data_IF_651090545492
#
_entry.id   IF_651090545492
#
_cell.length_a   1.000
_cell.length_b   1.000
_cell.length_c   1.000
_cell.angle_alpha   90.00
_cell.angle_beta   90.00
_cell.angle_gamma   90.00
#
_symmetry.space_group_name_H-M   'P 1'
#
loop_
_entity.id
_entity.type
_entity.pdbx_description
1 polymer ?
#
# COMPACT_ATOMS: atom_id res chain seq x y z
N UNK A 1 -12.12 -2.66 -13.17
CA UNK A 1 -12.60 -3.21 -12.33
C UNK A 1 -14.05 -2.69 -12.15
N UNK A 2 -15.01 -3.34 -12.11
CA UNK A 2 -16.24 -3.05 -11.69
C UNK A 2 -16.94 -2.61 -10.50
N UNK A 3 -16.85 -1.36 -9.79
CA UNK A 3 -17.15 -0.99 -8.95
C UNK A 3 -17.73 -1.52 -7.38
N UNK A 4 -16.78 -2.59 -7.34
CA UNK A 4 -17.11 -3.70 -6.50
C UNK A 4 -17.13 -2.87 -5.46
N UNK A 5 -17.88 -2.64 -4.35
CA UNK A 5 -18.03 -1.80 -2.73
C UNK A 5 -17.06 -2.13 -2.35
N UNK A 6 -15.52 -0.57 -2.29
CA UNK A 6 -14.58 -1.21 -1.04
C UNK A 6 -15.30 -1.14 0.45
N UNK A 7 -14.47 -2.01 0.76
CA UNK A 7 -15.38 -2.86 1.92
C UNK A 7 -14.70 -1.38 3.10
N UNK A 8 -13.12 -1.07 2.84
CA UNK A 8 -12.45 -0.65 3.89
C UNK A 8 -11.27 0.09 3.19
N UNK A 9 -11.55 1.35 3.63
CA UNK A 9 -9.92 2.27 3.04
C UNK A 9 -9.43 3.09 4.41
N UNK A 10 -8.46 2.20 4.57
CA UNK A 10 -7.36 2.68 5.78
C UNK A 10 -6.35 3.66 5.14
N UNK A 11 -5.53 4.44 5.78
CA UNK A 11 -4.71 5.14 5.60
C UNK A 11 -3.24 4.99 6.46
N UNK A 12 -2.43 4.31 6.49
CA UNK A 12 -1.32 4.52 6.96
C UNK A 12 -0.09 5.29 6.89
N UNK A 13 0.62 5.93 7.58
CA UNK A 13 2.17 7.08 7.10
C UNK A 13 2.82 6.31 8.13
N UNK A 14 3.89 6.62 7.06
CA UNK A 14 5.03 5.34 7.35
C UNK A 14 6.46 6.34 7.68
N UNK A 15 6.98 6.44 8.64
CA UNK A 15 8.41 7.17 9.27
C UNK A 15 8.97 6.19 9.20
N UNK A 16 9.86 6.55 8.32
CA UNK A 16 11.29 5.67 8.17
C UNK A 16 12.20 6.23 9.01
N UNK A 17 13.72 5.38 9.35
CA UNK A 17 15.00 6.54 9.90
C UNK A 17 15.86 6.14 8.86
N UNK A 18 16.16 7.38 8.58
CA UNK A 18 17.25 7.18 7.25
C UNK A 18 18.56 6.88 7.41
N UNK A 19 18.77 7.01 8.61
CA UNK A 19 20.11 7.20 9.16
C UNK A 19 19.72 6.74 10.78
N UNK A 20 20.82 5.23 10.96
CA UNK A 20 20.45 4.31 12.09
C UNK A 20 20.95 4.94 13.71
N UNK A 21 22.62 6.05 13.14
CA UNK A 21 23.54 6.30 13.99
C UNK A 21 22.57 8.00 14.31
N UNK A 22 22.16 8.94 13.28
CA UNK A 22 22.24 10.15 13.63
C UNK A 22 20.57 10.27 14.01
N UNK A 23 19.95 9.44 14.17
CA UNK A 23 18.32 9.19 14.39
C UNK A 23 17.64 10.25 13.30
N UNK A 24 18.24 10.39 12.45
CA UNK A 24 17.68 11.00 11.03
C UNK A 24 16.15 10.56 10.71
N UNK A 25 15.05 10.89 10.71
CA UNK A 25 13.87 10.53 10.53
C UNK A 25 13.61 11.02 8.92
N UNK A 26 13.19 10.34 7.71
CA UNK A 26 12.36 11.12 7.22
C UNK A 26 10.86 11.47 6.90
N UNK A 27 10.56 12.61 5.53
CA UNK A 27 9.07 13.04 6.20
C UNK A 27 8.06 11.50 6.00
N UNK A 28 7.13 11.81 6.61
CA UNK A 28 6.48 10.33 6.09
C UNK A 28 5.93 10.14 5.04
N UNK A 29 5.73 9.14 4.80
CA UNK A 29 5.11 8.74 3.35
C UNK A 29 3.75 7.89 3.96
N UNK A 30 2.43 8.24 2.72
CA UNK A 30 1.12 7.82 3.08
C UNK A 30 0.70 6.32 1.87
N UNK A 31 0.85 5.53 2.82
CA UNK A 31 0.23 4.38 1.92
C UNK A 31 -1.70 4.56 2.22
N UNK A 32 -2.10 3.74 1.39
CA UNK A 32 -3.77 3.51 1.41
C UNK A 32 -3.96 1.72 1.05
N UNK A 33 -4.56 1.19 1.99
CA UNK A 33 -5.07 -0.17 2.01
C UNK A 33 -6.54 -0.21 1.58
N UNK A 34 -6.61 -0.78 0.67
CA UNK A 34 -8.24 -0.97 0.04
C UNK A 34 -8.50 -2.23 0.17
N UNK A 35 -9.78 -2.58 0.91
CA UNK A 35 -9.97 -4.14 1.55
C UNK A 35 -11.15 -4.56 0.49
N UNK A 36 -11.46 -5.43 -0.29
CA UNK A 36 -12.57 -5.47 -1.15
C UNK A 36 -12.77 -7.34 -0.71
N UNK A 37 -13.79 -7.92 -0.31
CA UNK A 37 -14.00 -9.47 0.33
C UNK A 37 -13.09 -9.74 0.36
N UNK A 38 -12.30 -10.77 -0.25
CA UNK A 38 -11.23 -11.95 -0.20
C UNK A 38 -9.92 -11.13 -0.77
N UNK A 39 -9.56 -9.68 -1.23
CA UNK A 39 -8.44 -8.83 -2.07
C UNK A 39 -8.09 -7.88 -0.81
N UNK A 40 -7.25 -7.67 -0.91
CA UNK A 40 -7.00 -6.71 -0.99
C UNK A 40 -5.73 -5.40 -1.20
N UNK A 41 -5.28 -4.25 -1.97
CA UNK A 41 -4.56 -3.58 -2.34
C UNK A 41 -3.75 -2.66 -1.87
N UNK A 42 -2.16 -2.56 -0.80
CA UNK A 42 -1.50 -1.58 -0.49
C UNK A 42 -0.73 -1.01 -1.45
N UNK A 43 -0.51 0.21 -1.42
CA UNK A 43 0.12 0.86 -1.99
C UNK A 43 -0.11 2.48 -2.23
N UNK A 44 1.29 3.01 -2.07
CA UNK A 44 1.36 4.44 -1.78
C UNK A 44 0.29 5.49 -2.52
N UNK A 45 -0.36 6.38 -1.40
CA UNK A 45 -1.42 7.11 -1.78
C UNK A 45 -1.09 7.88 -2.84
N UNK A 46 0.37 8.30 -2.84
CA UNK A 46 0.48 9.16 -4.66
C UNK A 46 0.30 8.25 -6.07
N UNK A 47 0.32 7.01 -5.69
CA UNK A 47 0.27 6.20 -7.22
C UNK A 47 -0.90 6.30 -6.81
N UNK A 48 -1.76 6.09 -6.03
CA UNK A 48 -3.99 6.02 -6.00
C UNK A 48 -4.21 7.56 -7.13
N UNK A 49 -3.59 8.62 -6.77
CA UNK A 49 -3.53 10.28 -7.02
C UNK A 49 -3.32 10.24 -8.26
N UNK A 50 -2.00 9.77 -8.39
CA UNK A 50 -1.65 10.18 -10.11
C UNK A 50 -2.57 8.79 -10.70
N UNK A 51 -2.90 7.53 -10.55
CA UNK A 51 -3.78 6.54 -11.02
C UNK A 51 -4.95 7.70 -11.36
N UNK A 52 -5.63 7.97 -10.48
CA UNK A 52 -7.22 8.60 -10.72
C UNK A 52 -6.90 9.89 -11.72
N UNK A 53 -5.99 10.71 -11.81
CA UNK A 53 -5.61 11.53 -12.87
C UNK A 53 -5.51 11.19 -14.43
N UNK A 54 -4.64 9.95 -14.16
CA UNK A 54 -4.34 9.57 -15.85
C UNK A 54 -5.81 8.89 -16.41
N UNK A 55 -6.28 8.37 -15.63
CA UNK A 55 -8.25 7.32 -15.88
C UNK A 55 -8.59 9.14 -16.37
N UNK A 56 -8.80 9.72 -15.46
CA UNK A 56 -9.50 10.70 -15.91
C UNK A 56 -9.06 11.27 -16.95
N UNK A 57 -7.56 11.64 -17.23
CA UNK A 57 -7.14 12.29 -18.85
C UNK A 57 -7.32 11.29 -19.13
N UNK A 58 -7.25 9.92 -19.69
CA UNK A 58 -7.38 8.63 -20.81
C UNK A 58 -9.16 8.48 -20.91
N UNK A 59 -9.98 8.84 -19.99
CA UNK A 59 -11.59 8.54 -20.56
C UNK A 59 -11.71 10.04 -21.09
N UNK A 60 -11.20 10.65 -21.45
CA UNK A 60 -11.23 11.82 -21.60
C UNK A 60 -10.32 12.20 -23.41
N UNK A 61 -9.58 11.26 -23.97
CA UNK A 61 -8.55 11.32 -24.14
C UNK A 61 -8.29 9.94 -24.88
N UNK A 62 -9.41 8.85 -25.55
CA UNK A 62 -9.39 7.71 -25.61
C UNK A 62 -8.20 7.15 -26.74
N UNK A 63 -7.48 7.93 -27.62
CA UNK A 63 -6.31 7.59 -28.45
C UNK A 63 -5.17 7.34 -27.88
N UNK A 64 -4.24 6.17 -28.37
CA UNK A 64 -3.06 6.01 -28.06
C UNK A 64 -2.63 7.52 -27.54
N UNK A 65 -1.48 7.95 -26.33
CA UNK A 65 -0.88 8.96 -25.72
C UNK A 65 0.21 9.37 -26.77
N UNK A 66 0.88 7.96 -27.99
CA UNK A 66 2.02 8.64 -28.77
C UNK A 66 1.15 8.38 -30.35
N UNK A 67 -0.47 8.37 -30.36
CA UNK A 67 -0.84 8.62 -31.21
C UNK A 67 -0.72 9.83 -32.43
N UNK A 68 -0.26 11.28 -31.68
CA UNK A 68 0.09 12.44 -32.71
C UNK A 68 0.69 13.28 -31.18
N UNK A 69 1.56 14.49 -31.89
CA UNK A 69 1.91 15.49 -30.90
C UNK A 69 1.03 15.75 -30.57
N UNK A 70 -0.08 16.44 -31.15
CA UNK A 70 -0.96 17.43 -30.21
C UNK A 70 -1.07 16.49 -28.90
N UNK A 71 -1.36 15.07 -29.18
CA UNK A 71 -1.94 14.30 -27.52
C UNK A 71 -0.71 14.21 -26.70
N UNK A 72 0.35 14.09 -26.94
CA UNK A 72 1.90 14.02 -26.37
C UNK A 72 2.20 15.34 -25.81
N UNK A 73 1.64 16.49 -26.20
CA UNK A 73 1.89 17.80 -25.97
C UNK A 73 0.83 18.00 -24.68
N UNK A 74 -0.59 17.68 -25.09
CA UNK A 74 -1.49 17.69 -23.88
C UNK A 74 -1.35 16.72 -22.96
N UNK A 75 -0.67 15.38 -23.07
CA UNK A 75 -0.30 14.77 -21.88
C UNK A 75 1.09 15.72 -21.12
N UNK A 76 1.87 16.37 -21.36
CA UNK A 76 2.90 16.22 -21.21
C UNK A 76 2.50 17.69 -20.19
N UNK A 77 1.85 18.94 -20.96
CA UNK A 77 0.96 19.71 -20.21
C UNK A 77 0.10 19.63 -18.92
N UNK A 78 -0.45 18.55 -19.07
CA UNK A 78 -0.91 18.19 -17.70
C UNK A 78 -0.33 17.38 -16.69
N UNK A 79 0.71 16.50 -16.61
CA UNK A 79 1.49 16.10 -16.28
C UNK A 79 2.23 17.36 -15.59
N UNK A 80 2.84 17.89 -16.11
CA UNK A 80 3.20 19.61 -15.12
C UNK A 80 2.53 20.20 -14.09
N UNK A 81 0.87 20.31 -14.54
CA UNK A 81 0.28 20.30 -13.11
C UNK A 81 0.08 19.33 -11.97
N UNK A 82 0.76 18.00 -12.70
CA UNK A 82 0.28 17.46 -11.04
C UNK A 82 2.23 17.32 -10.18
N UNK A 83 1.45 17.51 -8.72
CA UNK A 83 2.62 17.51 -8.08
C UNK A 83 3.99 16.80 -8.14
N UNK A 84 5.20 16.56 -7.85
CA UNK A 84 6.05 16.14 -8.58
C UNK A 84 5.90 14.64 -7.71
N UNK A 85 6.10 13.37 -7.98
CA UNK A 85 6.18 11.53 -7.22
C UNK A 85 6.77 12.39 -6.49
N UNK A 86 6.60 12.04 -4.69
CA UNK A 86 7.60 12.10 -3.72
C UNK A 86 8.13 10.90 -3.81
N UNK A 87 9.17 10.78 -4.07
CA UNK A 87 10.26 9.55 -3.13
C UNK A 87 10.22 8.24 -3.68
N UNK A 88 11.18 7.54 -4.03
CA UNK A 88 11.78 5.89 -4.49
C UNK A 88 10.48 4.93 -3.81
N UNK A 89 10.16 5.07 -2.66
CA UNK A 89 9.21 4.39 -2.28
C UNK A 89 8.02 4.70 -2.50
N UNK A 90 7.43 5.43 -3.20
CA UNK A 90 6.12 5.37 -3.69
C UNK A 90 5.39 4.19 -5.06
N UNK A 91 6.68 2.82 -4.92
CA UNK A 91 6.63 1.71 -5.50
C UNK A 91 6.07 0.66 -5.16
N UNK A 92 5.96 0.83 -3.70
CA UNK A 92 5.34 -0.42 -2.97
C UNK A 92 3.83 -0.71 -3.61
N UNK A 93 3.48 -1.93 -4.16
CA UNK A 93 1.97 -1.94 -4.35
C UNK A 93 2.32 -3.63 -4.30
N UNK A 94 1.38 -3.80 -3.14
CA UNK A 94 1.10 -5.49 -2.70
C UNK A 94 -0.64 -5.76 -3.04
N UNK A 95 -0.57 -6.78 -3.58
CA UNK A 95 -1.87 -7.09 -3.59
C UNK A 95 -1.96 -8.54 -2.84
N UNK A 96 -3.03 -8.73 -1.79
CA UNK A 96 -3.12 -9.81 -1.26
C UNK A 96 -4.55 -10.62 -1.64
N UNK A 97 -4.33 -12.05 -2.00
CA UNK A 97 -5.45 -13.12 -2.15
C UNK A 97 -5.73 -13.79 -1.00
N UNK A 98 -6.76 -13.42 -0.11
CA UNK A 98 -7.05 -14.24 0.96
C UNK A 98 -7.67 -15.60 0.64
N UNK A 99 -8.47 -15.63 -0.14
CA UNK A 99 -8.60 -17.07 -0.62
C UNK A 99 -7.57 -18.12 -0.83
N UNK A 100 -6.55 -17.50 -1.42
CA UNK A 100 -5.02 -18.54 -1.78
C UNK A 100 -4.48 -18.41 -0.50
N UNK A 101 -4.48 -17.31 0.27
CA UNK A 101 -3.59 -17.26 0.71
C UNK A 101 -2.23 -17.26 0.81
N UNK A 102 -1.63 -16.14 -0.26
CA UNK A 102 -0.82 -15.85 -1.02
C UNK A 102 -1.09 -13.94 -1.40
N UNK A 103 0.32 -13.13 -1.00
CA UNK A 103 0.43 -11.72 -1.70
C UNK A 103 1.45 -11.95 -2.72
N UNK A 104 0.90 -10.78 -3.66
CA UNK A 104 1.78 -10.71 -4.93
C UNK A 104 2.50 -8.81 -4.79
N UNK A 105 3.81 -8.90 -5.05
CA UNK A 105 4.53 -7.59 -4.66
C UNK A 105 5.05 -7.50 -6.21
N UNK A 106 4.97 -5.77 -6.53
CA UNK A 106 5.37 -5.66 -7.71
C UNK A 106 6.87 -4.87 -7.48
N UNK A 107 7.65 -5.20 -8.22
CA UNK A 107 8.87 -4.93 -8.03
C UNK A 107 9.33 -4.42 -9.50
N UNK A 108 9.52 -2.84 -9.58
CA UNK A 108 10.02 -2.29 -10.68
C UNK A 108 11.21 -2.38 -11.15
N UNK A 109 11.65 -2.43 -12.49
CA UNK A 109 12.37 -3.00 -12.97
C UNK A 109 13.09 -1.66 -14.35
N UNK A 110 13.96 -1.74 -14.73
CA UNK A 110 13.75 -0.01 -15.83
C UNK A 110 12.99 -0.71 -16.67
N UNK A 111 12.69 -1.45 -17.61
CA UNK A 111 11.54 -1.66 -18.35
C UNK A 111 10.39 -2.30 -18.39
N UNK A 112 10.67 -3.29 -17.37
CA UNK A 112 9.78 -4.52 -17.09
C UNK A 112 9.21 -4.32 -15.97
N UNK A 113 8.31 -5.28 -15.01
CA UNK A 113 7.46 -5.40 -13.85
C UNK A 113 7.67 -6.58 -13.63
N UNK A 114 8.68 -6.98 -12.25
CA UNK A 114 8.52 -8.62 -11.68
C UNK A 114 7.46 -7.93 -10.78
N UNK A 115 6.78 -9.68 -10.95
CA UNK A 115 6.04 -9.44 -9.72
C UNK A 115 6.49 -11.27 -9.27
N UNK A 116 6.75 -10.94 -7.53
CA UNK A 116 6.85 -11.81 -6.29
C UNK A 116 5.68 -12.40 -6.25
N UNK A 117 5.38 -13.29 -5.86
CA UNK A 117 4.32 -14.03 -4.77
C UNK A 117 4.86 -14.98 -3.62
N UNK A 118 4.19 -14.60 -3.05
CA UNK A 118 4.87 -15.30 -1.16
C UNK A 118 3.42 -15.65 -0.69
N UNK A 119 3.78 -16.68 0.78
CA UNK A 119 2.67 -16.75 1.41
C UNK A 119 2.11 -15.42 2.13
N UNK A 120 1.50 -15.40 1.96
CA UNK A 120 0.15 -14.74 3.21
C UNK A 120 0.61 -14.98 4.99
N UNK A 121 0.99 -16.49 5.30
CA UNK A 121 0.78 -16.19 6.22
C UNK A 121 2.30 -16.04 7.41
N UNK A 122 2.19 -15.46 7.78
CA UNK A 122 3.09 -15.16 9.13
C UNK A 122 2.42 -15.43 10.71
N UNK A 123 3.32 -15.96 10.89
CA UNK A 123 4.00 -16.82 12.45
C UNK A 123 3.67 -15.57 13.35
N UNK A 124 2.79 -15.61 14.00
CA UNK A 124 2.01 -14.30 14.96
C UNK A 124 2.46 -14.80 16.65
N UNK A 125 3.50 -14.10 17.60
CA UNK A 125 2.94 -14.50 18.50
C UNK A 125 2.69 -12.92 19.20
N UNK A 126 1.39 -13.51 20.13
CA UNK A 126 0.64 -12.76 20.64
C UNK A 126 1.46 -12.49 21.88
N UNK A 127 1.15 -11.34 22.68
CA UNK A 127 1.66 -10.36 23.96
C UNK A 127 0.37 -10.21 25.53
N UNK A 128 1.01 -9.71 26.15
CA UNK A 128 0.02 -9.65 26.98
C UNK A 128 -0.52 -8.14 27.25
N UNK A 129 0.42 -7.16 26.22
CA UNK A 129 0.23 -5.90 26.23
C UNK A 129 -0.82 -5.33 25.12
N UNK A 130 -1.27 -4.61 25.90
CA UNK A 130 -2.83 -3.87 25.65
C UNK A 130 -2.57 -2.29 25.68
N UNK A 131 -2.69 -1.33 24.54
CA UNK A 131 -2.79 0.13 24.16
C UNK A 131 -3.89 0.35 23.86
N UNK A 132 -4.03 2.09 23.84
CA UNK A 132 -5.69 2.51 23.21
C UNK A 132 -4.22 3.27 22.12
N UNK A 133 -5.13 3.32 20.83
CA UNK A 133 -4.14 3.66 20.23
C UNK A 133 -5.59 4.18 19.32
N UNK A 134 -5.93 5.81 18.96
CA UNK A 134 -6.53 6.56 17.87
C UNK A 134 -7.78 5.71 18.62
N UNK A 135 -7.99 5.70 19.86
CA UNK A 135 -9.03 5.30 20.82
C UNK A 135 -9.77 4.05 20.60
N UNK A 136 -9.28 3.32 20.00
CA UNK A 136 -9.59 1.85 19.64
C UNK A 136 -8.18 0.81 20.66
N UNK A 137 -8.80 -0.03 21.98
CA UNK A 137 -8.09 -1.04 22.09
C UNK A 137 -7.33 -1.76 21.51
N UNK A 138 -6.42 -1.85 21.33
CA UNK A 138 -5.34 -2.84 20.40
C UNK A 138 -4.14 -4.04 21.39
N UNK A 139 -4.13 -4.99 21.06
CA UNK A 139 -3.48 -6.13 21.54
C UNK A 139 -1.84 -5.75 20.85
N UNK A 140 -0.85 -6.40 21.46
CA UNK A 140 0.33 -6.33 20.70
C UNK A 140 0.94 -7.96 20.18
N UNK A 141 0.95 -8.09 19.17
CA UNK A 141 1.52 -9.19 18.46
C UNK A 141 3.34 -9.04 18.00
N UNK A 142 4.01 -10.03 18.07
CA UNK A 142 5.49 -9.72 16.98
C UNK A 142 5.26 -11.44 16.38
N UNK A 143 6.22 -11.01 15.13
CA UNK A 143 6.28 -11.92 13.86
C UNK A 143 7.77 -11.14 13.52
N UNK A 144 8.67 -12.24 12.80
CA UNK A 144 9.71 -12.75 12.27
C UNK A 144 9.57 -12.77 10.25
N UNK A 145 9.79 -11.70 9.94
CA UNK A 145 9.92 -11.70 8.17
C UNK A 145 10.69 -11.04 7.69
N UNK A 146 11.48 -11.49 6.17
CA UNK A 146 12.72 -11.22 5.75
C UNK A 146 13.67 -11.46 6.56
N UNK A 147 14.21 -12.29 7.37
CA UNK A 147 15.20 -11.84 8.79
C UNK A 147 15.18 -11.01 10.15
N UNK A 148 13.65 -10.02 9.79
CA UNK A 148 13.65 -8.92 11.07
C UNK A 148 12.98 -9.60 11.56
N UNK A 149 12.39 -8.70 12.92
CA UNK A 149 11.89 -8.37 13.96
C UNK A 149 10.79 -7.35 13.62
N UNK A 150 9.30 -7.87 13.45
CA UNK A 150 8.12 -6.81 13.73
C UNK A 150 7.46 -6.89 14.69
N UNK A 151 6.98 -5.69 15.55
CA UNK A 151 6.05 -5.86 16.33
C UNK A 151 4.72 -5.15 15.31
N UNK A 152 4.03 -5.52 15.99
CA UNK A 152 2.68 -5.27 15.43
C UNK A 152 1.18 -4.71 16.69
N UNK A 153 0.37 -3.68 16.67
CA UNK A 153 -0.59 -3.32 17.53
C UNK A 153 -1.95 -3.28 16.32
N UNK A 154 -2.74 -4.53 16.88
CA UNK A 154 -4.10 -4.99 16.22
C UNK A 154 -5.01 -4.67 17.19
N UNK A 155 -6.25 -4.48 16.66
CA UNK A 155 -7.96 -3.93 17.08
C UNK A 155 -8.54 -5.15 16.46
N UNK A 156 -9.29 -5.92 17.40
CA UNK A 156 -10.91 -6.52 17.23
C UNK A 156 -11.87 -5.78 16.92
N UNK A 157 -11.70 -4.72 17.33
CA UNK A 157 -12.75 -3.52 16.91
C UNK A 157 -13.55 -3.24 15.64
N UNK A 158 -12.09 -3.92 14.85
CA UNK A 158 -12.38 -3.20 13.38
C UNK A 158 -12.10 -5.14 12.42
N UNK A 159 -13.00 -6.03 12.79
CA UNK A 159 -12.75 -7.08 12.19
C UNK A 159 -12.02 -7.79 10.92
N UNK A 160 -11.10 -6.71 10.30
CA UNK A 160 -10.61 -7.32 8.98
C UNK A 160 -9.00 -7.54 9.63
N UNK A 161 -9.04 -9.05 9.28
CA UNK A 161 -7.64 -9.56 9.62
C UNK A 161 -6.72 -9.09 8.35
N UNK A 162 -6.38 -7.83 8.44
CA UNK A 162 -5.54 -7.45 7.17
C UNK A 162 -4.75 -6.43 7.73
N UNK A 163 -3.65 -5.91 7.33
CA UNK A 163 -2.44 -4.56 7.42
C UNK A 163 -1.60 -4.16 6.62
N UNK A 164 -0.95 -2.77 6.88
CA UNK A 164 -0.33 -2.43 5.77
C UNK A 164 1.14 -3.50 5.52
N UNK A 165 1.27 -3.33 4.10
CA UNK A 165 2.76 -3.77 3.35
C UNK A 165 2.28 -5.32 3.11
N UNK A 166 2.91 -6.54 4.03
CA UNK A 166 2.84 -7.74 3.52
C UNK A 166 1.95 -8.11 4.86
N UNK A 167 1.79 -7.32 5.63
CA UNK A 167 1.32 -8.29 7.28
C UNK A 167 -0.29 -8.16 6.78
N UNK A 168 -0.74 -9.16 7.50
CA UNK A 168 -2.24 -9.98 7.50
C UNK A 168 -2.04 -10.67 8.89
N UNK A 169 -3.40 -11.42 9.15
CA UNK A 169 -3.61 -12.72 9.38
C UNK A 169 -3.98 -12.67 11.08
N UNK A 170 -3.71 -11.41 11.56
CA UNK A 170 -4.00 -11.07 13.46
C UNK A 170 -5.59 -11.00 13.36
N UNK A 171 -6.25 -11.15 14.32
CA UNK A 171 -7.58 -11.17 14.79
C UNK A 171 -8.23 -10.07 15.19
N UNK A 172 -7.78 -8.86 13.51
CA UNK A 172 -8.74 -7.53 13.62
C UNK A 172 -7.25 -7.08 12.91
N UNK A 173 -7.71 -5.57 12.66
CA UNK A 173 -6.66 -4.78 11.69
C UNK A 173 -5.75 -4.50 12.38
N UNK A 174 -4.48 -4.71 11.65
CA UNK A 174 -3.08 -4.08 12.28
C UNK A 174 -2.86 -2.95 11.73
#
# INVERSE_FOLDING_TARGET
IKEDTIEYKIKYDFIYMNDTIDKVYASPVSFTLFRIRHFSRFLSSAICYNDSIFKHFYDKHPEPVFSSADVVQKYMEKRALLPPMKGIRSEININKDFNKGLFQSKIPLTFVNKYMEESLVQNWSLTDEVDTIMGLVCSKATTKYGGRKYLAWFTPEIPVMDGPYVFAGLPGLI
#
